data_IF_860628404628
#
_entry.id   IF_860628404628
#
_cell.length_a   1.000
_cell.length_b   1.000
_cell.length_c   1.000
_cell.angle_alpha   90.00
_cell.angle_beta   90.00
_cell.angle_gamma   90.00
#
_symmetry.space_group_name_H-M   'P 1'
#
loop_
_entity.id
_entity.type
_entity.pdbx_description
1 polymer ?
#
# COMPACT_ATOMS: atom_id res chain seq x y z
N UNK A 1 22.08 -22.83 -68.62
CA UNK A 1 22.09 -22.57 -67.33
C UNK A 1 22.11 -21.18 -66.91
N UNK A 2 21.41 -20.41 -66.30
CA UNK A 2 21.07 -19.06 -66.60
C UNK A 2 21.86 -18.19 -64.76
N UNK A 3 22.53 -18.07 -64.75
CA UNK A 3 23.85 -17.26 -63.80
C UNK A 3 23.25 -16.19 -62.99
N UNK A 4 22.66 -15.62 -63.71
CA UNK A 4 21.43 -14.14 -63.11
C UNK A 4 20.66 -14.94 -62.16
N UNK A 5 19.64 -15.70 -62.30
CA UNK A 5 18.40 -16.42 -61.37
C UNK A 5 18.98 -16.59 -60.30
N UNK A 6 20.61 -17.11 -60.17
CA UNK A 6 20.67 -17.49 -58.33
C UNK A 6 21.45 -16.61 -57.77
N UNK A 7 22.00 -15.62 -58.72
CA UNK A 7 22.90 -14.36 -57.91
C UNK A 7 21.65 -13.34 -57.29
N UNK A 8 20.31 -13.69 -58.12
CA UNK A 8 19.01 -12.68 -57.35
C UNK A 8 18.57 -13.37 -56.12
N UNK A 9 18.60 -14.86 -56.51
CA UNK A 9 18.12 -15.93 -55.14
C UNK A 9 18.32 -15.62 -54.11
N UNK A 10 20.22 -15.81 -54.13
CA UNK A 10 20.83 -15.38 -52.73
C UNK A 10 21.26 -14.15 -52.48
N UNK A 11 20.76 -12.85 -53.20
CA UNK A 11 20.55 -11.88 -52.31
C UNK A 11 18.89 -11.09 -52.04
N UNK A 12 18.48 -11.98 -52.49
CA UNK A 12 17.06 -12.11 -51.50
C UNK A 12 16.94 -13.28 -50.29
N UNK A 13 17.71 -14.19 -50.47
CA UNK A 13 17.92 -15.19 -49.15
C UNK A 13 18.53 -13.91 -47.89
N UNK A 14 19.83 -13.24 -48.25
CA UNK A 14 20.48 -12.81 -47.26
C UNK A 14 19.75 -11.46 -46.96
N UNK A 15 18.89 -10.69 -47.98
CA UNK A 15 17.81 -9.70 -47.33
C UNK A 15 16.92 -9.86 -46.04
N UNK A 16 16.14 -11.23 -46.44
CA UNK A 16 15.59 -12.02 -45.73
C UNK A 16 15.79 -12.44 -44.37
N UNK A 17 17.18 -13.35 -44.15
CA UNK A 17 17.79 -13.34 -43.26
C UNK A 17 18.47 -12.12 -42.21
N UNK A 18 18.66 -10.59 -42.81
CA UNK A 18 19.01 -10.05 -42.00
C UNK A 18 17.91 -8.93 -41.51
N UNK A 19 16.80 -9.39 -42.42
CA UNK A 19 15.21 -8.93 -41.81
C UNK A 19 14.79 -9.41 -40.43
N UNK A 20 15.36 -10.74 -40.49
CA UNK A 20 14.46 -11.97 -39.77
C UNK A 20 15.49 -11.88 -38.32
N UNK A 21 17.26 -11.60 -38.70
CA UNK A 21 17.67 -11.64 -37.44
C UNK A 21 17.49 -9.94 -36.62
N UNK A 22 17.00 -8.61 -37.32
CA UNK A 22 17.01 -8.08 -37.18
C UNK A 22 15.53 -8.02 -36.03
N UNK A 23 14.51 -8.50 -36.82
CA UNK A 23 13.04 -8.98 -35.82
C UNK A 23 13.47 -9.67 -34.39
N UNK A 24 14.31 -10.55 -34.65
CA UNK A 24 14.62 -11.45 -33.59
C UNK A 24 15.55 -10.99 -32.42
N UNK A 25 16.38 -10.13 -32.83
CA UNK A 25 16.78 -9.10 -31.97
C UNK A 25 16.04 -8.16 -31.34
N UNK A 26 15.20 -7.17 -31.51
CA UNK A 26 14.62 -6.82 -31.20
C UNK A 26 13.52 -7.51 -30.41
N UNK A 27 13.25 -8.20 -30.88
CA UNK A 27 12.21 -9.31 -29.92
C UNK A 27 13.05 -9.69 -28.26
N UNK A 28 14.11 -9.91 -28.09
CA UNK A 28 14.91 -10.68 -27.28
C UNK A 28 14.82 -9.32 -26.45
N UNK A 29 15.38 -8.13 -27.22
CA UNK A 29 15.84 -6.37 -26.42
C UNK A 29 14.34 -6.76 -25.61
N UNK A 30 13.43 -6.79 -26.21
CA UNK A 30 12.01 -6.17 -25.61
C UNK A 30 11.55 -7.10 -24.36
N UNK A 31 12.09 -8.51 -24.62
CA UNK A 31 11.75 -9.50 -23.79
C UNK A 31 12.72 -9.29 -22.28
N UNK A 32 13.74 -8.99 -22.54
CA UNK A 32 14.93 -8.47 -21.60
C UNK A 32 14.43 -7.37 -20.78
N UNK A 33 14.22 -6.27 -21.57
CA UNK A 33 13.43 -5.05 -20.86
C UNK A 33 12.19 -5.16 -20.36
N UNK A 34 11.44 -6.01 -20.58
CA UNK A 34 10.18 -6.36 -19.55
C UNK A 34 10.70 -7.18 -18.25
N UNK A 35 11.55 -8.20 -18.30
CA UNK A 35 12.16 -9.10 -17.57
C UNK A 35 12.83 -8.06 -16.19
N UNK A 36 13.35 -7.26 -16.70
CA UNK A 36 14.15 -6.10 -15.72
C UNK A 36 13.10 -5.25 -14.99
N UNK A 37 11.69 -4.61 -15.73
CA UNK A 37 10.93 -3.88 -14.80
C UNK A 37 10.13 -4.55 -13.90
N UNK A 38 9.57 -6.33 -14.63
CA UNK A 38 9.26 -7.42 -13.80
C UNK A 38 9.68 -7.32 -12.33
N UNK A 39 11.45 -7.27 -12.28
CA UNK A 39 12.25 -7.57 -11.58
C UNK A 39 11.89 -6.71 -10.37
N UNK A 40 11.87 -5.32 -11.07
CA UNK A 40 11.43 -3.86 -10.19
C UNK A 40 10.44 -3.75 -9.31
N UNK A 41 9.48 -4.43 -10.48
CA UNK A 41 8.22 -3.78 -9.71
C UNK A 41 7.91 -5.48 -8.53
N UNK A 42 8.31 -6.57 -8.60
CA UNK A 42 9.02 -7.51 -7.59
C UNK A 42 9.47 -6.77 -6.08
N UNK A 43 10.27 -6.29 -6.39
CA UNK A 43 11.12 -5.82 -5.05
C UNK A 43 10.62 -4.84 -4.43
N UNK A 44 9.84 -3.85 -5.40
CA UNK A 44 8.59 -2.93 -5.18
C UNK A 44 7.79 -2.93 -4.20
N UNK A 45 7.31 -4.45 -4.64
CA UNK A 45 6.39 -4.69 -3.79
C UNK A 45 6.68 -5.04 -2.55
N UNK A 46 7.79 -5.90 -2.70
CA UNK A 46 8.48 -6.14 -1.01
C UNK A 46 8.50 -5.28 -0.58
N UNK A 47 8.82 -4.21 -0.86
CA UNK A 47 9.61 -2.80 0.02
C UNK A 47 7.96 -2.37 0.62
N UNK A 48 7.30 -2.31 -0.31
CA UNK A 48 5.65 -2.07 0.29
C UNK A 48 5.02 -2.46 1.18
N UNK A 49 5.29 -4.00 1.00
CA UNK A 49 4.66 -4.82 1.97
C UNK A 49 5.02 -4.36 3.54
N UNK A 50 6.88 -4.42 3.77
CA UNK A 50 7.70 -3.98 4.66
C UNK A 50 6.77 -2.67 5.18
N UNK A 51 7.01 -1.93 4.50
CA UNK A 51 6.65 -0.92 4.94
C UNK A 51 5.00 -0.37 5.54
N UNK A 52 4.17 -1.31 5.13
CA UNK A 52 3.00 -1.30 5.90
C UNK A 52 3.21 -2.20 6.81
N UNK A 53 3.79 -3.18 6.88
CA UNK A 53 3.88 -4.04 8.61
C UNK A 53 4.72 -3.12 9.53
N UNK A 54 5.42 -2.27 9.04
CA UNK A 54 5.93 -1.02 10.13
C UNK A 54 5.19 0.00 10.82
N UNK A 55 4.49 0.36 9.67
CA UNK A 55 3.42 1.34 9.81
C UNK A 55 2.16 0.39 10.95
N UNK A 56 2.02 -0.66 10.56
CA UNK A 56 0.88 -1.76 11.30
C UNK A 56 1.68 -1.27 12.96
N UNK A 57 2.97 -1.77 13.35
CA UNK A 57 3.40 -2.20 14.22
C UNK A 57 3.84 -0.58 15.21
N UNK A 58 3.99 0.65 14.08
CA UNK A 58 3.58 1.66 14.80
C UNK A 58 2.28 2.21 15.21
N UNK A 59 1.69 1.66 14.85
CA UNK A 59 0.35 2.67 14.86
C UNK A 59 -0.11 1.34 16.14
N UNK A 60 -0.01 0.46 16.54
CA UNK A 60 -0.37 -0.15 17.41
C UNK A 60 0.55 0.01 18.61
N UNK A 61 1.52 0.37 18.63
CA UNK A 61 2.29 0.80 19.50
C UNK A 61 2.16 2.20 20.30
N UNK A 62 1.89 3.23 19.07
CA UNK A 62 0.71 4.29 19.43
C UNK A 62 -0.34 4.63 19.99
N UNK A 63 -1.40 3.01 19.98
CA UNK A 63 -2.70 2.45 20.09
C UNK A 63 -2.49 2.21 21.78
N UNK A 64 -1.49 1.29 21.83
CA UNK A 64 -1.07 1.11 23.35
C UNK A 64 -0.35 2.53 24.45
N UNK A 65 0.55 3.23 23.53
CA UNK A 65 0.69 4.04 24.85
C UNK A 65 -0.37 5.08 24.85
N UNK A 66 -1.17 5.61 23.91
CA UNK A 66 -2.93 6.01 24.22
C UNK A 66 -3.40 5.59 25.28
N UNK A 67 -3.57 4.77 24.60
CA UNK A 67 -4.65 3.64 25.57
C UNK A 67 -4.00 3.42 27.56
N UNK A 68 -2.29 3.47 27.57
CA UNK A 68 -2.00 3.90 28.69
C UNK A 68 -2.15 4.93 29.43
N UNK A 69 -1.64 5.92 28.39
CA UNK A 69 -1.99 7.50 29.15
C UNK A 69 -3.68 7.97 29.59
N UNK A 70 -4.32 7.35 28.79
CA UNK A 70 -5.78 7.75 29.01
C UNK A 70 -6.06 7.20 30.19
N UNK A 71 -6.00 5.52 30.36
CA UNK A 71 -5.75 4.93 31.78
C UNK A 71 -5.11 5.85 32.97
N UNK A 72 -3.77 5.96 32.90
CA UNK A 72 -3.37 7.07 33.70
C UNK A 72 -4.18 8.23 34.23
N UNK A 73 -5.09 9.21 32.72
CA UNK A 73 -5.35 10.45 32.92
C UNK A 73 -6.84 10.04 33.84
N UNK A 74 -7.70 8.75 33.67
CA UNK A 74 -9.05 8.25 34.25
C UNK A 74 -8.88 7.76 35.43
N UNK A 75 -7.64 7.64 36.29
CA UNK A 75 -7.52 7.13 37.39
C UNK A 75 -7.30 8.27 38.23
N UNK A 76 -6.98 10.19 37.62
CA UNK A 76 -7.00 11.10 38.16
C UNK A 76 -8.42 11.74 38.32
N UNK A 77 -8.84 12.61 39.70
CA UNK A 77 -10.12 12.94 39.89
C UNK A 77 -10.62 14.05 38.41
N UNK A 78 -9.58 14.66 37.92
CA UNK A 78 -9.33 15.96 36.67
C UNK A 78 -9.85 15.00 35.80
N UNK A 79 -9.38 13.59 35.52
CA UNK A 79 -9.53 13.35 34.09
C UNK A 79 -11.35 12.60 34.02
N UNK A 80 -11.62 12.29 35.37
CA UNK A 80 -12.56 12.28 35.22
C UNK A 80 -14.19 13.18 35.20
N UNK A 81 -13.52 14.22 35.88
CA UNK A 81 -13.99 15.44 35.43
C UNK A 81 -13.88 16.05 33.90
N UNK A 82 -13.00 15.95 33.32
CA UNK A 82 -13.12 15.85 31.97
C UNK A 82 -13.61 14.62 31.13
N UNK A 83 -14.06 13.80 31.33
CA UNK A 83 -14.82 13.41 30.73
C UNK A 83 -16.38 13.32 30.86
N UNK A 84 -16.63 14.03 32.28
CA UNK A 84 -18.01 14.35 32.35
C UNK A 84 -17.84 15.81 31.92
N UNK A 85 -17.45 16.31 31.68
CA UNK A 85 -17.45 18.16 30.93
C UNK A 85 -17.70 17.29 29.20
N UNK A 86 -16.92 17.09 28.85
CA UNK A 86 -17.17 15.95 27.28
C UNK A 86 -18.48 15.69 26.96
N UNK A 87 -18.95 14.59 27.82
CA UNK A 87 -20.62 14.18 27.96
C UNK A 87 -21.72 15.22 27.91
N UNK A 88 -21.15 16.24 28.83
CA UNK A 88 -21.94 17.48 29.11
C UNK A 88 -21.74 17.96 27.96
N UNK A 89 -20.87 18.24 27.25
CA UNK A 89 -20.80 18.92 25.60
C UNK A 89 -21.53 18.02 24.31
N UNK A 90 -21.47 16.61 24.72
CA UNK A 90 -21.54 15.95 23.70
C UNK A 90 -23.28 16.18 23.57
N UNK A 91 -24.11 15.93 25.08
CA UNK A 91 -25.67 15.78 25.09
C UNK A 91 -26.42 16.76 23.99
N UNK A 92 -25.22 17.67 24.79
CA UNK A 92 -26.02 19.43 23.94
C UNK A 92 -25.58 19.21 22.71
N UNK A 93 -24.71 18.78 21.86
CA UNK A 93 -24.70 18.53 20.91
C UNK A 93 -25.35 17.65 19.88
N UNK A 94 -25.19 16.31 20.78
CA UNK A 94 -25.96 14.90 19.27
C UNK A 94 -26.71 14.40 21.04
N UNK A 95 -27.78 14.55 21.69
CA UNK A 95 -28.83 13.69 22.67
C UNK A 95 -28.48 12.19 22.09
N UNK A 96 -28.53 11.83 23.31
CA UNK A 96 -28.19 10.06 22.86
C UNK A 96 -26.92 9.64 22.72
N UNK A 97 -25.74 10.29 22.52
CA UNK A 97 -24.33 10.05 22.67
C UNK A 97 -23.57 10.44 23.36
N UNK A 98 -23.43 9.68 24.43
CA UNK A 98 -22.37 9.07 25.52
C UNK A 98 -20.24 8.82 25.21
N UNK A 99 -19.59 9.58 25.63
CA UNK A 99 -18.48 8.63 26.03
C UNK A 99 -18.12 8.25 27.40
N UNK A 100 -17.99 6.81 27.23
CA UNK A 100 -17.92 5.98 28.37
C UNK A 100 -16.53 5.23 28.60
N UNK A 101 -15.63 5.49 29.43
CA UNK A 101 -14.56 5.33 29.62
C UNK A 101 -14.12 4.51 30.86
N UNK A 102 -14.52 3.49 30.44
CA UNK A 102 -14.38 1.85 30.78
C UNK A 102 -13.03 0.91 30.51
N UNK A 103 -12.35 0.42 31.52
CA UNK A 103 -10.76 -0.03 31.10
C UNK A 103 -10.07 0.70 30.48
N UNK A 104 -10.01 2.07 30.53
CA UNK A 104 -8.53 2.83 30.10
C UNK A 104 -9.19 3.09 28.71
N UNK A 105 -10.41 2.95 28.05
CA UNK A 105 -10.51 3.21 26.95
C UNK A 105 -11.98 4.30 26.44
N UNK A 106 -11.90 5.13 25.75
CA UNK A 106 -13.33 5.98 25.37
C UNK A 106 -13.93 5.41 24.17
N UNK A 107 -14.79 4.95 24.89
CA UNK A 107 -16.02 4.45 24.10
C UNK A 107 -17.33 5.41 23.78
N UNK A 108 -18.00 5.50 22.06
CA UNK A 108 -19.09 6.14 22.31
C UNK A 108 -19.84 5.44 22.32
N UNK A 109 -21.17 5.71 23.06
CA UNK A 109 -22.26 4.92 23.12
C UNK A 109 -23.21 6.01 22.67
N UNK A 110 -24.03 5.05 21.96
CA UNK A 110 -25.36 6.08 21.31
C UNK A 110 -26.24 4.90 21.91
N UNK A 111 -27.07 5.78 22.35
CA UNK A 111 -28.26 5.05 23.60
C UNK A 111 -29.28 5.34 21.95
N UNK A 112 -30.13 4.22 21.54
CA UNK A 112 -30.95 4.61 20.83
C UNK A 112 -32.31 5.18 21.74
N UNK A 113 -32.67 6.07 21.49
CA UNK A 113 -33.71 6.80 22.47
C UNK A 113 -34.78 6.08 21.57
#
# INVERSE_FOLDING_TARGET
MQPFKILERDNIRRKMKDTFNKVLKDMISKLDAKKAVMKALKEAERLAAIAVRLAKQEAEKAARLTQEQAKKLLATKEGKIGVAAMNAVLEKSSPGFKASASDGRIHGICERI
#
